data_IF_111329451949
#
_entry.id   IF_111329451949
#
_cell.length_a   1.000
_cell.length_b   1.000
_cell.length_c   1.000
_cell.angle_alpha   90.00
_cell.angle_beta   90.00
_cell.angle_gamma   90.00
#
_symmetry.space_group_name_H-M   'P 1'
#
loop_
_entity.id
_entity.type
_entity.pdbx_description
1 polymer ?
#
# COMPACT_ATOMS: atom_id res chain seq x y z
N UNK A 1 -2.88 -21.18 12.94
CA UNK A 1 -2.32 -20.35 13.88
C UNK A 1 -1.24 -19.54 13.72
N UNK A 2 -0.69 -18.89 12.39
CA UNK A 2 0.57 -18.41 11.95
C UNK A 2 1.09 -16.56 11.57
N UNK A 3 -0.42 -16.01 11.89
CA UNK A 3 0.02 -14.45 12.20
C UNK A 3 0.12 -14.09 12.93
N UNK A 4 0.12 -14.56 14.39
CA UNK A 4 0.01 -13.83 15.50
C UNK A 4 1.38 -13.57 15.92
N UNK A 5 2.54 -13.79 15.51
CA UNK A 5 3.92 -13.92 16.25
C UNK A 5 4.47 -12.47 15.65
N UNK A 6 4.43 -11.84 14.22
CA UNK A 6 4.45 -10.66 13.68
C UNK A 6 3.43 -9.91 14.12
N UNK A 7 2.21 -10.21 14.37
CA UNK A 7 1.56 -8.94 14.82
C UNK A 7 1.92 -8.75 16.34
N UNK A 8 2.48 -9.17 17.11
CA UNK A 8 2.40 -9.13 18.35
C UNK A 8 4.26 -8.44 18.98
N UNK A 9 4.95 -8.92 18.04
CA UNK A 9 6.17 -7.97 18.15
C UNK A 9 5.56 -6.50 17.76
N UNK A 10 5.41 -6.67 16.45
CA UNK A 10 5.38 -4.94 16.53
C UNK A 10 4.22 -4.59 17.17
N UNK A 11 3.18 -4.97 17.67
CA UNK A 11 2.51 -4.20 18.93
C UNK A 11 3.09 -4.18 20.42
N UNK A 12 3.92 -4.92 20.56
CA UNK A 12 5.04 -4.66 21.29
C UNK A 12 5.89 -3.04 20.75
N UNK A 13 6.09 -3.12 19.83
CA UNK A 13 7.39 -2.00 19.70
C UNK A 13 6.27 -0.83 19.46
N UNK A 14 4.64 -0.82 18.97
CA UNK A 14 4.14 -0.02 19.34
C UNK A 14 3.63 1.04 20.82
N UNK A 15 3.33 -0.29 21.36
CA UNK A 15 3.11 0.02 22.77
C UNK A 15 4.05 0.42 23.48
N UNK A 16 5.58 -0.04 23.52
CA UNK A 16 6.54 0.37 23.73
C UNK A 16 6.70 2.08 23.77
N UNK A 17 6.97 2.28 22.48
CA UNK A 17 6.90 3.59 21.89
C UNK A 17 5.77 4.69 22.73
N UNK A 18 4.99 4.44 22.59
CA UNK A 18 3.60 5.01 23.02
C UNK A 18 4.04 4.98 24.37
N UNK A 19 4.10 4.23 25.27
CA UNK A 19 4.90 4.77 27.05
C UNK A 19 6.12 5.79 26.62
N UNK A 20 6.75 5.46 25.82
CA UNK A 20 7.75 6.01 25.60
C UNK A 20 7.52 7.72 25.40
N UNK A 21 7.03 7.82 24.37
CA UNK A 21 6.01 9.39 24.10
C UNK A 21 4.90 9.95 25.19
N UNK A 22 4.60 9.11 25.71
CA UNK A 22 3.62 9.39 27.24
C UNK A 22 4.45 9.42 28.57
N UNK A 23 5.93 9.24 28.27
CA UNK A 23 6.97 9.74 29.61
C UNK A 23 7.31 10.76 29.04
N UNK A 24 8.27 11.19 27.74
CA UNK A 24 8.56 12.23 27.47
C UNK A 24 7.65 13.31 27.22
N UNK A 25 6.13 13.74 27.32
CA UNK A 25 5.54 14.21 26.80
C UNK A 25 5.11 15.01 28.55
N UNK A 26 5.01 14.15 29.61
CA UNK A 26 5.27 14.24 30.94
C UNK A 26 6.19 14.63 31.70
N UNK A 27 6.86 14.99 31.11
CA UNK A 27 8.37 15.49 31.70
C UNK A 27 8.66 16.90 30.52
N UNK A 28 7.92 17.23 29.45
CA UNK A 28 8.01 18.21 28.97
C UNK A 28 9.26 18.33 28.35
N UNK A 29 10.20 17.15 27.83
CA UNK A 29 10.99 16.86 26.85
C UNK A 29 11.25 16.70 25.95
N UNK A 30 10.00 16.42 25.18
CA UNK A 30 9.53 16.45 23.41
C UNK A 30 9.92 17.98 22.51
N UNK A 31 10.52 19.16 22.99
CA UNK A 31 10.36 20.31 22.97
C UNK A 31 11.90 20.30 22.75
N UNK A 32 12.75 19.54 23.33
CA UNK A 32 14.33 19.12 22.72
C UNK A 32 14.07 19.11 21.63
N UNK A 33 14.61 19.56 20.41
CA UNK A 33 15.52 19.28 18.85
C UNK A 33 15.57 17.68 18.78
N UNK A 34 16.80 17.03 19.54
CA UNK A 34 17.14 15.93 19.58
C UNK A 34 16.55 15.05 19.95
N UNK A 35 15.51 15.34 20.72
CA UNK A 35 14.91 13.96 21.30
C UNK A 35 13.73 14.22 20.48
N UNK A 36 13.02 15.02 19.70
CA UNK A 36 12.29 14.86 18.36
C UNK A 36 13.63 14.92 17.51
N UNK A 37 14.12 14.53 16.99
CA UNK A 37 14.73 13.71 15.97
C UNK A 37 14.32 12.33 16.33
N UNK A 38 15.61 12.41 17.21
CA UNK A 38 15.16 10.85 18.00
C UNK A 38 13.71 10.08 17.97
N UNK A 39 12.64 10.88 18.36
CA UNK A 39 11.13 10.25 18.09
C UNK A 39 11.11 10.09 16.56
N UNK A 40 11.39 10.70 15.55
CA UNK A 40 11.07 10.65 14.77
C UNK A 40 11.64 9.72 14.05
N UNK A 41 13.27 9.16 14.51
CA UNK A 41 13.51 8.32 13.81
C UNK A 41 13.35 6.82 14.50
N UNK A 42 12.29 6.77 15.80
CA UNK A 42 11.66 5.73 16.54
C UNK A 42 10.62 6.12 15.24
N UNK A 43 10.05 6.51 14.80
CA UNK A 43 8.88 6.51 14.05
C UNK A 43 9.40 5.36 12.95
N UNK A 44 10.29 5.88 12.07
CA UNK A 44 10.74 5.43 10.90
C UNK A 44 11.30 4.23 11.12
N UNK A 45 11.90 3.93 12.56
CA UNK A 45 12.02 2.23 12.56
C UNK A 45 10.82 1.59 12.55
N UNK A 46 9.85 2.06 13.42
CA UNK A 46 8.30 1.03 13.42
C UNK A 46 7.60 0.78 11.98
N UNK A 47 7.88 2.02 11.19
CA UNK A 47 6.98 1.88 9.54
C UNK A 47 8.32 1.39 8.55
N UNK A 48 9.82 0.65 9.31
CA UNK A 48 10.86 0.26 8.35
C UNK A 48 10.06 -1.69 8.71
N UNK A 49 10.10 -1.76 7.39
CA UNK A 49 8.78 -2.97 7.33
C UNK A 49 9.83 -4.41 7.08
N UNK A 50 9.98 -5.25 8.31
CA UNK A 50 10.47 -6.81 7.81
C UNK A 50 12.24 -7.15 8.52
N UNK A 51 12.54 -6.54 9.71
CA UNK A 51 14.03 -7.17 10.37
C UNK A 51 13.87 -6.55 12.02
N UNK A 52 13.62 -7.59 12.61
CA UNK A 52 13.30 -7.74 14.08
C UNK A 52 14.74 -7.31 14.39
N UNK A 53 15.81 -8.01 14.06
CA UNK A 53 16.94 -8.27 14.28
C UNK A 53 17.85 -6.34 13.94
N UNK A 54 17.99 -5.98 12.70
CA UNK A 54 17.53 -4.59 12.49
C UNK A 54 16.90 -3.43 13.48
N UNK A 55 15.53 -4.19 13.50
CA UNK A 55 15.00 -3.33 14.87
C UNK A 55 15.49 -3.16 16.24
N UNK A 56 16.24 -4.56 16.60
CA UNK A 56 16.71 -4.40 17.70
C UNK A 56 18.04 -3.86 17.82
N UNK A 57 19.07 -3.55 16.77
CA UNK A 57 20.08 -2.97 16.59
C UNK A 57 20.03 -1.68 16.92
N UNK A 58 19.02 -1.16 15.51
CA UNK A 58 18.92 0.43 16.00
C UNK A 58 17.87 1.11 16.97
N UNK A 59 17.27 0.03 17.32
CA UNK A 59 16.83 0.62 18.64
C UNK A 59 17.78 0.43 20.00
N UNK A 60 18.97 -0.02 19.92
CA UNK A 60 20.07 -0.13 20.83
C UNK A 60 20.63 1.52 20.73
N UNK A 61 20.66 1.37 19.21
CA UNK A 61 21.46 3.33 18.91
C UNK A 61 20.89 4.14 19.34
N UNK A 62 19.51 4.34 19.24
CA UNK A 62 18.65 5.17 19.34
C UNK A 62 18.41 5.42 20.98
N UNK A 63 17.97 4.36 21.82
CA UNK A 63 18.12 3.97 23.35
C UNK A 63 19.72 4.53 23.51
N UNK A 64 20.79 3.92 23.07
CA UNK A 64 21.73 5.20 23.73
C UNK A 64 21.63 6.54 23.82
N UNK A 65 21.33 7.23 22.55
CA UNK A 65 21.39 8.56 22.60
C UNK A 65 20.18 9.21 23.19
N UNK A 66 18.79 8.56 23.08
CA UNK A 66 17.98 9.29 24.19
C UNK A 66 18.74 9.02 25.72
N UNK A 67 19.28 8.07 26.13
CA UNK A 67 19.94 8.33 27.83
C UNK A 67 20.88 9.45 28.00
N UNK A 68 22.03 9.04 26.98
CA UNK A 68 22.62 10.30 26.94
C UNK A 68 22.30 11.60 27.19
N UNK A 69 21.02 11.68 26.01
CA UNK A 69 20.58 13.80 25.76
C UNK A 69 19.43 13.55 26.97
N UNK A 70 19.20 12.51 27.69
CA UNK A 70 18.20 12.74 29.41
C UNK A 70 18.91 13.12 30.27
N UNK A 71 20.11 12.21 30.34
CA UNK A 71 20.90 12.11 31.35
C UNK A 71 21.90 13.91 31.36
N UNK A 72 22.21 14.11 29.91
CA UNK A 72 22.83 15.84 29.99
C UNK A 72 21.42 16.61 30.39
N UNK A 73 20.25 16.73 30.24
CA UNK A 73 19.02 17.28 30.48
C UNK A 73 19.11 17.37 31.96
N UNK A 74 19.63 15.99 32.85
CA UNK A 74 19.38 16.12 34.47
C UNK A 74 18.48 14.89 34.74
N UNK A 75 17.30 15.01 33.52
CA UNK A 75 16.16 13.60 33.38
C UNK A 75 16.93 12.28 33.94
N UNK A 76 17.63 11.84 34.77
CA UNK A 76 18.00 10.62 35.30
C UNK A 76 17.31 9.46 34.65
N UNK A 77 16.21 9.58 36.19
CA UNK A 77 15.60 8.99 36.15
C UNK A 77 14.28 8.33 35.39
N UNK A 78 13.96 9.68 34.62
CA UNK A 78 13.14 9.68 33.53
C UNK A 78 13.94 8.69 32.32
N UNK A 79 15.31 8.58 32.64
CA UNK A 79 16.21 7.92 31.73
C UNK A 79 16.48 6.40 31.80
N UNK A 80 16.34 6.23 33.04
CA UNK A 80 16.65 5.14 33.84
C UNK A 80 14.92 4.12 33.29
N UNK A 81 13.95 4.73 33.26
CA UNK A 81 12.76 4.11 33.37
C UNK A 81 12.30 4.08 31.82
N UNK A 82 12.46 4.99 30.99
CA UNK A 82 12.29 4.50 29.25
C UNK A 82 13.78 3.83 29.08
N UNK A 83 14.36 3.43 29.44
CA UNK A 83 16.04 2.32 29.38
C UNK A 83 15.08 1.07 29.46
N UNK A 84 14.67 0.92 30.37
CA UNK A 84 13.93 -0.21 31.03
C UNK A 84 13.13 -0.61 30.94
N UNK A 85 11.77 0.44 30.18
CA UNK A 85 11.03 -0.05 29.09
C UNK A 85 11.17 -0.62 27.41
N UNK A 86 12.40 0.01 27.39
CA UNK A 86 13.60 -0.72 26.01
C UNK A 86 14.25 -1.98 26.12
N UNK A 87 14.87 -2.32 27.14
CA UNK A 87 14.93 -3.18 27.60
C UNK A 87 13.95 -5.08 26.98
N UNK A 88 13.15 -4.34 28.89
CA UNK A 88 11.71 -5.43 28.93
C UNK A 88 11.20 -5.50 27.38
N UNK A 89 11.25 -5.23 26.36
CA UNK A 89 10.19 -5.02 25.34
C UNK A 89 10.93 -5.38 24.23
N UNK A 90 12.64 -5.59 24.17
CA UNK A 90 13.69 -6.17 23.40
C UNK A 90 13.28 -7.52 23.77
N UNK A 91 13.02 -7.62 25.43
CA UNK A 91 13.40 -9.04 25.65
C UNK A 91 12.13 -10.26 25.27
N UNK A 92 11.07 -9.18 25.64
CA UNK A 92 9.42 -10.05 25.19
C UNK A 92 9.63 -9.88 23.69
N UNK A 93 10.21 -9.21 22.78
CA UNK A 93 10.38 -9.32 21.17
C UNK A 93 11.50 -10.84 21.16
N UNK A 94 12.81 -10.47 21.85
CA UNK A 94 13.42 -11.75 21.93
C UNK A 94 12.86 -13.46 22.04
N UNK A 95 11.73 -13.53 23.23
CA UNK A 95 11.10 -14.58 23.73
C UNK A 95 10.14 -15.02 22.57
N UNK A 96 9.54 -14.08 21.99
CA UNK A 96 8.92 -14.57 20.83
C UNK A 96 9.38 -15.47 19.47
N UNK A 97 10.75 -15.54 19.61
CA UNK A 97 11.71 -16.34 18.52
C UNK A 97 11.79 -18.02 19.18
N UNK A 98 11.30 -18.13 20.72
CA UNK A 98 11.39 -19.45 21.41
C UNK A 98 10.70 -20.72 20.63
N UNK A 99 9.96 -20.30 19.37
CA UNK A 99 9.32 -21.27 18.66
C UNK A 99 10.10 -21.17 17.56
N UNK A 100 10.04 -22.19 16.57
CA UNK A 100 10.86 -22.35 15.17
C UNK A 100 9.73 -22.31 14.40
N UNK A 101 9.25 -20.41 14.48
CA UNK A 101 8.47 -19.93 13.79
C UNK A 101 9.66 -19.12 12.68
N UNK A 102 9.77 -20.17 11.34
CA UNK A 102 9.67 -19.49 10.10
C UNK A 102 9.43 -18.41 9.40
N UNK A 103 9.83 -16.82 9.68
CA UNK A 103 9.10 -15.75 9.27
C UNK A 103 8.51 -16.37 8.01
N UNK A 104 7.06 -16.00 8.32
CA UNK A 104 6.40 -16.19 7.29
C UNK A 104 6.96 -15.18 5.70
N UNK A 105 7.69 -15.86 4.97
CA UNK A 105 8.10 -15.39 3.79
C UNK A 105 6.95 -14.96 2.77
N UNK A 106 6.35 -13.80 3.45
CA UNK A 106 5.33 -13.00 2.42
C UNK A 106 6.12 -11.68 2.24
N UNK A 107 7.20 -11.51 1.52
CA UNK A 107 7.42 -10.71 0.63
C UNK A 107 7.03 -10.69 -0.74
N UNK A 108 5.92 -10.28 -0.74
CA UNK A 108 5.09 -10.32 -2.30
C UNK A 108 5.80 -8.78 -3.07
N UNK A 109 5.99 -7.94 -1.84
CA UNK A 109 7.17 -6.65 -1.68
C UNK A 109 8.14 -6.54 -0.47
N UNK A 110 9.22 -6.27 -0.61
CA UNK A 110 10.38 -6.41 -0.25
C UNK A 110 11.48 -4.74 -0.38
N UNK A 111 11.54 -4.03 0.46
CA UNK A 111 12.76 -2.86 0.53
C UNK A 111 13.69 -3.26 1.10
N UNK A 112 14.73 -3.17 0.74
CA UNK A 112 16.07 -3.64 1.58
C UNK A 112 17.46 -2.60 0.85
N UNK A 113 17.80 -1.81 1.57
CA UNK A 113 19.40 -1.58 1.08
C UNK A 113 19.44 -0.60 0.47
N UNK A 114 18.14 -0.03 -0.11
CA UNK A 114 17.64 1.21 -1.49
C UNK A 114 17.19 -0.06 -2.68
N UNK A 115 17.08 -1.53 -2.20
CA UNK A 115 16.60 -2.09 -3.73
C UNK A 115 15.23 -2.47 -2.56
N UNK A 116 14.18 -2.30 -3.99
CA UNK A 116 13.05 -2.70 -3.70
C UNK A 116 13.05 -3.83 -4.59
N UNK A 117 12.24 -4.99 -4.15
CA UNK A 117 12.11 -6.48 -5.07
C UNK A 117 10.46 -6.97 -4.82
N UNK A 118 9.86 -7.25 -5.82
CA UNK A 118 7.88 -7.21 -6.14
C UNK A 118 8.69 -9.23 -6.52
N UNK A 119 7.30 -9.80 -6.08
CA UNK A 119 7.62 -10.79 -6.38
C UNK A 119 8.22 -11.65 -6.93
N UNK A 120 9.36 -11.50 -5.80
CA UNK A 120 10.75 -12.39 -6.05
C UNK A 120 11.51 -11.64 -6.70
N UNK A 121 11.51 -10.39 -7.63
CA UNK A 121 11.96 -10.02 -8.73
C UNK A 121 12.67 -8.51 -8.18
N UNK A 122 13.73 -8.01 -8.11
CA UNK A 122 14.21 -6.86 -8.51
C UNK A 122 13.11 -5.70 -8.89
N UNK A 123 12.99 -4.61 -8.97
CA UNK A 123 12.15 -3.50 -9.22
C UNK A 123 12.74 -3.66 -10.82
N UNK A 124 13.87 -3.48 -11.01
CA UNK A 124 14.35 -3.40 -12.60
C UNK A 124 13.99 -4.28 -13.28
N UNK A 125 13.97 -5.83 -12.95
CA UNK A 125 13.80 -6.71 -13.39
C UNK A 125 11.72 -6.84 -13.31
N UNK A 126 11.14 -6.31 -12.60
CA UNK A 126 9.31 -6.52 -12.25
C UNK A 126 8.81 -5.61 -13.33
N UNK A 127 9.68 -4.40 -13.75
CA UNK A 127 8.93 -3.21 -14.50
C UNK A 127 8.99 -3.18 -15.56
N UNK A 128 10.02 -4.61 -16.25
CA UNK A 128 10.47 -4.51 -17.86
C UNK A 128 9.07 -5.75 -18.28
N UNK A 129 8.32 -6.83 -17.33
CA UNK A 129 7.41 -7.25 -18.06
C UNK A 129 6.59 -6.26 -18.64
N UNK A 130 5.86 -6.37 -19.74
CA UNK A 130 5.00 -5.75 -20.99
C UNK A 130 3.82 -6.17 -20.44
N UNK A 131 3.04 -7.45 -19.50
CA UNK A 131 1.79 -7.66 -19.64
C UNK A 131 1.47 -7.31 -18.31
N UNK A 132 1.01 -6.33 -18.05
CA UNK A 132 0.13 -5.86 -16.31
C UNK A 132 -0.20 -7.24 -16.20
N UNK A 133 -1.31 -7.72 -16.87
CA UNK A 133 -1.64 -8.64 -15.88
C UNK A 133 -0.87 -9.72 -15.62
N UNK A 134 0.27 -10.04 -16.03
CA UNK A 134 1.41 -11.58 -15.92
C UNK A 134 2.32 -10.43 -14.54
N UNK A 135 2.47 -9.70 -14.28
CA UNK A 135 3.23 -8.77 -13.37
C UNK A 135 2.64 -9.04 -12.23
N UNK A 136 1.22 -8.09 -12.17
CA UNK A 136 0.35 -8.11 -11.03
C UNK A 136 -0.11 -9.99 -10.51
N UNK A 137 -0.33 -10.77 -11.24
CA UNK A 137 -0.37 -12.23 -11.22
C UNK A 137 0.42 -12.67 -9.89
N UNK A 138 1.75 -12.94 -10.66
CA UNK A 138 3.35 -12.57 -9.84
C UNK A 138 3.33 -12.44 -8.46
N UNK A 139 2.89 -10.87 -8.03
CA UNK A 139 2.77 -10.39 -7.25
C UNK A 139 1.73 -11.23 -6.38
N UNK A 140 0.30 -12.14 -6.84
CA UNK A 140 -0.55 -12.68 -6.15
C UNK A 140 0.28 -14.29 -5.58
N UNK A 141 1.68 -14.05 -6.29
CA UNK A 141 2.16 -15.61 -6.10
C UNK A 141 1.15 -16.38 -7.01
N UNK A 142 0.65 -16.09 -8.22
CA UNK A 142 0.24 -16.86 -9.42
C UNK A 142 0.37 -16.43 -10.63
N UNK A 143 0.89 -17.56 -11.43
CA UNK A 143 0.98 -17.63 -12.89
C UNK A 143 0.39 -18.95 -13.42
N UNK A 144 -0.20 -18.92 -12.93
CA UNK A 144 -1.03 -20.43 -13.90
C UNK A 144 -1.97 -19.43 -15.04
N UNK A 145 -2.16 -20.42 -15.88
CA UNK A 145 -2.95 -20.13 -17.18
C UNK A 145 -4.20 -19.68 -16.82
N UNK A 146 -4.84 -20.50 -16.02
CA UNK A 146 -6.39 -20.42 -15.75
C UNK A 146 -6.75 -18.88 -14.79
N UNK A 147 -5.38 -18.58 -13.89
CA UNK A 147 -5.92 -17.21 -13.63
C UNK A 147 -5.75 -16.64 -14.65
N UNK A 148 -5.04 -16.33 -14.99
CA UNK A 148 -4.51 -15.59 -16.60
C UNK A 148 -5.66 -15.14 -17.51
N UNK A 149 -6.60 -16.39 -17.37
CA UNK A 149 -7.69 -16.45 -18.22
C UNK A 149 -8.47 -15.79 -17.27
N UNK A 150 -9.13 -16.11 -16.32
CA UNK A 150 -9.66 -15.74 -15.21
C UNK A 150 -10.02 -14.04 -14.99
N UNK A 151 -8.43 -13.64 -14.79
CA UNK A 151 -7.94 -11.95 -14.99
C UNK A 151 -8.53 -11.25 -15.98
N UNK A 152 -8.34 -11.66 -17.33
CA UNK A 152 -8.70 -10.59 -18.14
C UNK A 152 -10.27 -11.20 -18.64
N UNK A 153 -10.66 -12.38 -18.07
CA UNK A 153 -12.23 -12.15 -18.27
C UNK A 153 -12.74 -11.29 -17.43
N UNK A 154 -12.54 -11.42 -15.91
CA UNK A 154 -13.18 -10.49 -15.06
C UNK A 154 -12.54 -9.00 -15.29
N UNK A 155 -11.67 -8.47 -15.20
CA UNK A 155 -11.47 -7.15 -15.67
C UNK A 155 -11.98 -6.75 -17.19
N UNK A 156 -12.75 -7.51 -17.84
CA UNK A 156 -13.40 -6.71 -19.06
C UNK A 156 -14.93 -6.92 -18.50
N UNK A 157 -15.36 -7.95 -17.74
CA UNK A 157 -16.82 -7.77 -17.23
C UNK A 157 -16.54 -6.27 -15.97
N UNK A 158 -15.50 -6.32 -15.67
CA UNK A 158 -15.41 -5.22 -14.43
C UNK A 158 -15.20 -3.60 -15.13
N UNK A 159 -15.03 -3.38 -16.56
CA UNK A 159 -14.47 -2.50 -17.07
C UNK A 159 -15.60 -1.76 -17.86
N UNK A 160 -16.96 -2.27 -17.43
CA UNK A 160 -18.38 -2.15 -18.12
C UNK A 160 -19.04 -1.87 -17.24
N UNK A 161 -18.51 0.07 -17.29
CA UNK A 161 -19.73 0.88 -16.41
C UNK A 161 -21.26 1.17 -16.62
N UNK A 162 -22.00 0.93 -15.92
CA UNK A 162 -23.52 0.65 -16.06
C UNK A 162 -24.09 2.12 -15.53
N UNK A 163 -25.27 2.13 -16.03
CA UNK A 163 -25.92 3.61 -16.19
C UNK A 163 -25.72 4.87 -14.58
N UNK A 164 -26.14 3.81 -13.55
CA UNK A 164 -25.96 4.47 -11.94
C UNK A 164 -24.11 4.53 -11.78
N UNK A 165 -23.25 3.85 -12.80
CA UNK A 165 -21.87 3.74 -12.60
C UNK A 165 -21.61 5.40 -13.14
N UNK A 166 -22.54 5.52 -14.61
CA UNK A 166 -21.23 6.69 -15.29
C UNK A 166 -22.04 7.98 -14.63
N UNK A 167 -23.43 7.63 -13.78
CA UNK A 167 -24.34 8.68 -13.27
C UNK A 167 -23.44 9.47 -12.13
N UNK A 168 -22.80 8.31 -11.49
CA UNK A 168 -22.18 8.61 -10.10
C UNK A 168 -20.97 9.38 -10.33
N UNK A 169 -19.56 8.99 -11.61
CA UNK A 169 -18.57 9.82 -11.94
C UNK A 169 -19.23 10.98 -12.41
N UNK A 170 -19.63 10.92 -13.45
CA UNK A 170 -20.20 12.05 -13.88
C UNK A 170 -20.98 13.46 -13.15
N UNK A 171 -21.39 12.99 -12.04
CA UNK A 171 -21.82 14.25 -11.41
C UNK A 171 -20.14 14.78 -10.66
N UNK A 172 -19.41 13.43 -10.24
CA UNK A 172 -18.49 13.90 -9.02
C UNK A 172 -17.64 14.78 -9.78
N UNK A 173 -17.62 14.58 -11.28
CA UNK A 173 -17.10 15.62 -12.24
C UNK A 173 -17.27 17.14 -12.53
N UNK A 174 -18.96 16.86 -12.25
CA UNK A 174 -19.50 18.26 -12.55
C UNK A 174 -19.37 18.63 -10.83
N UNK A 175 -19.06 18.49 -10.21
CA UNK A 175 -19.03 18.74 -8.51
C UNK A 175 -17.83 19.12 -8.75
N UNK A 176 -16.90 18.90 -9.57
CA UNK A 176 -15.37 18.96 -8.46
C UNK A 176 -14.75 18.17 -7.73
N UNK A 177 -15.22 16.61 -7.02
CA UNK A 177 -14.55 15.97 -6.18
C UNK A 177 -13.09 15.59 -6.98
N UNK A 178 -12.50 14.81 -5.76
CA UNK A 178 -11.38 14.68 -6.38
C UNK A 178 -11.46 13.02 -6.56
N UNK A 179 -10.51 12.68 -7.06
CA UNK A 179 -10.36 11.31 -7.77
C UNK A 179 -10.23 10.02 -6.81
N UNK A 180 -10.20 10.55 -5.54
CA UNK A 180 -10.41 9.36 -3.93
C UNK A 180 -11.52 9.42 -3.54
N UNK A 181 -12.31 10.24 -3.80
CA UNK A 181 -13.59 10.44 -3.16
C UNK A 181 -14.89 9.64 -4.48
N UNK A 182 -14.31 9.86 -6.02
CA UNK A 182 -15.48 9.45 -6.64
C UNK A 182 -14.97 8.07 -6.53
N UNK A 183 -13.48 6.89 -6.35
CA UNK A 183 -13.22 5.85 -6.24
C UNK A 183 -14.19 5.25 -5.11
N UNK A 184 -14.41 5.74 -4.23
CA UNK A 184 -14.97 5.30 -2.77
C UNK A 184 -16.04 4.98 -2.76
N UNK A 185 -16.58 6.25 -3.61
CA UNK A 185 -18.01 6.09 -3.62
C UNK A 185 -18.37 5.12 -4.64
N UNK A 186 -17.55 4.72 -5.68
CA UNK A 186 -17.84 3.93 -6.62
C UNK A 186 -17.61 2.24 -5.54
N UNK A 187 -16.82 2.47 -4.93
CA UNK A 187 -16.40 1.12 -3.70
C UNK A 187 -17.68 0.64 -3.56
N UNK A 188 -18.12 1.86 -2.74
CA UNK A 188 -19.39 1.49 -1.96
C UNK A 188 -20.41 1.47 -2.46
N UNK A 189 -20.84 1.70 -3.51
CA UNK A 189 -21.70 1.34 -4.59
C UNK A 189 -21.76 -0.26 -4.95
N UNK A 190 -20.26 -0.74 -4.93
CA UNK A 190 -20.01 -2.00 -5.28
C UNK A 190 -20.66 -3.00 -3.96
N UNK A 191 -19.87 -2.50 -2.76
CA UNK A 191 -19.89 -3.12 -1.66
C UNK A 191 -22.12 -3.18 -1.69
N UNK A 192 -22.71 -1.89 -2.03
CA UNK A 192 -24.20 -1.93 -1.29
C UNK A 192 -24.79 -3.37 -2.36
N UNK A 193 -24.16 -3.29 -3.50
CA UNK A 193 -24.42 -4.92 -4.65
C UNK A 193 -24.46 -5.63 -4.37
N UNK A 194 -23.55 -6.39 -3.24
CA UNK A 194 -23.36 -7.54 -2.62
C UNK A 194 -22.86 -8.68 -3.58
N UNK A 195 -22.37 -7.91 -3.94
CA UNK A 195 -21.50 -9.14 -5.22
C UNK A 195 -20.37 -9.93 -4.49
N UNK A 196 -19.25 -9.35 -3.51
CA UNK A 196 -18.74 -9.86 -2.86
C UNK A 196 -18.58 -10.21 -1.41
N UNK A 197 -17.87 -11.49 -1.83
CA UNK A 197 -17.99 -12.28 -0.30
C UNK A 197 -17.17 -11.88 0.70
N UNK A 198 -16.77 -11.86 1.58
CA UNK A 198 -15.91 -11.70 2.87
C UNK A 198 -14.68 -12.39 2.52
N UNK A 199 -13.60 -12.31 2.72
CA UNK A 199 -12.42 -12.41 2.43
C UNK A 199 -11.78 -13.65 2.89
N UNK A 200 -12.78 -14.29 3.92
CA UNK A 200 -12.53 -15.77 4.39
C UNK A 200 -13.07 -16.92 3.26
N UNK A 201 -13.61 -16.27 2.29
CA UNK A 201 -14.04 -17.56 0.98
C UNK A 201 -12.94 -17.46 -0.09
N UNK A 202 -12.45 -16.52 0.22
CA UNK A 202 -10.44 -17.12 -0.59
C UNK A 202 -9.18 -17.46 0.48
N UNK A 203 -9.51 -17.29 1.77
CA UNK A 203 -8.59 -18.10 2.48
C UNK A 203 -8.29 -19.25 1.88
N UNK A 204 -6.73 -19.34 2.10
CA UNK A 204 -6.71 -20.94 1.97
C UNK A 204 -6.62 -21.74 3.31
N UNK A 205 -7.46 -23.08 3.39
CA UNK A 205 -7.69 -23.80 4.20
C UNK A 205 -7.07 -25.14 4.15
N UNK A 206 -5.86 -25.15 5.13
CA UNK A 206 -5.31 -26.37 5.05
C UNK A 206 -5.62 -28.05 4.93
N UNK A 207 -7.56 -27.55 5.55
CA UNK A 207 -7.80 -29.02 5.51
C UNK A 207 -8.24 -29.21 4.44
N UNK A 208 -8.97 -28.30 3.18
CA UNK A 208 -9.43 -28.53 1.91
C UNK A 208 -8.12 -29.08 0.84
N UNK A 209 -8.46 -29.71 -0.33
CA UNK A 209 -8.40 -30.39 -1.42
C UNK A 209 -6.79 -29.03 -1.88
N UNK A 210 -6.06 -29.45 -2.73
CA UNK A 210 -5.14 -28.43 -3.63
C UNK A 210 -6.29 -27.66 -4.46
N UNK A 211 -7.06 -28.70 -5.15
CA UNK A 211 -8.14 -27.42 -5.97
C UNK A 211 -8.93 -27.16 -5.77
N UNK A 212 -9.74 -27.40 -4.44
CA UNK A 212 -10.40 -26.66 -3.79
C UNK A 212 -9.63 -25.49 -3.19
N UNK A 213 -8.72 -24.74 -2.57
CA UNK A 213 -7.70 -24.01 -2.23
C UNK A 213 -7.34 -23.18 -3.71
N UNK A 214 -7.33 -24.29 -4.51
CA UNK A 214 -6.82 -23.45 -5.99
C UNK A 214 -7.82 -22.49 -6.75
N UNK A 215 -9.36 -23.01 -6.42
CA UNK A 215 -10.78 -22.24 -6.62
C UNK A 215 -11.24 -21.37 -5.66
N UNK A 216 -10.55 -21.51 -4.57
CA UNK A 216 -10.73 -20.13 -3.47
C UNK A 216 -9.66 -19.11 -4.09
N UNK A 217 -8.37 -19.08 -4.49
CA UNK A 217 -7.69 -17.75 -5.35
C UNK A 217 -7.87 -17.70 -6.28
N UNK A 218 -8.69 -18.22 -7.30
CA UNK A 218 -9.02 -17.72 -8.46
C UNK A 218 -10.47 -17.58 -8.40
N UNK A 219 -11.21 -17.18 -7.22
CA UNK A 219 -12.47 -16.36 -6.81
C UNK A 219 -11.24 -14.93 -6.35
N UNK A 220 -10.64 -15.08 -5.85
CA UNK A 220 -9.75 -13.67 -5.17
C UNK A 220 -9.32 -13.28 -6.57
N UNK A 221 -8.61 -13.63 -7.49
CA UNK A 221 -8.47 -13.39 -8.66
C UNK A 221 -9.30 -12.46 -9.15
N UNK A 222 -10.86 -13.09 -9.49
CA UNK A 222 -11.18 -12.70 -10.19
C UNK A 222 -12.11 -11.70 -10.18
N UNK A 223 -12.21 -11.27 -8.95
CA UNK A 223 -13.09 -10.40 -7.78
C UNK A 223 -12.04 -9.12 -7.73
N UNK A 224 -10.69 -9.35 -7.63
CA UNK A 224 -9.56 -8.51 -7.71
C UNK A 224 -9.74 -7.62 -9.28
N UNK A 225 -9.54 -8.11 -10.02
CA UNK A 225 -9.63 -7.88 -11.47
C UNK A 225 -11.10 -7.31 -11.96
N UNK A 226 -11.90 -7.97 -11.56
CA UNK A 226 -13.49 -6.78 -11.26
C UNK A 226 -13.14 -5.73 -10.71
N UNK A 227 -12.79 -5.23 -9.58
CA UNK A 227 -12.77 -4.29 -9.20
C UNK A 227 -11.48 -3.46 -9.89
N UNK A 228 -10.80 -3.83 -10.49
CA UNK A 228 -9.46 -3.12 -11.19
C UNK A 228 -9.61 -2.59 -12.48
N UNK A 229 -10.58 -3.49 -12.74
CA UNK A 229 -11.70 -2.75 -13.92
C UNK A 229 -12.35 -1.55 -14.26
N UNK A 230 -13.51 -1.67 -12.96
CA UNK A 230 -14.33 -1.32 -12.19
C UNK A 230 -13.46 0.23 -11.95
N UNK A 231 -12.32 0.02 -11.41
CA UNK A 231 -11.73 1.33 -10.65
C UNK A 231 -10.65 2.16 -12.09
N UNK A 232 -10.16 1.39 -12.72
CA UNK A 232 -9.39 1.99 -13.88
C UNK A 232 -10.64 2.88 -14.92
N UNK A 233 -11.64 1.91 -15.65
CA UNK A 233 -13.10 2.78 -16.20
C UNK A 233 -13.52 3.70 -15.10
N UNK A 234 -13.31 3.59 -14.20
CA UNK A 234 -13.41 5.41 -13.21
C UNK A 234 -12.92 6.07 -13.64
N UNK A 235 -11.36 6.06 -13.57
CA UNK A 235 -10.63 6.95 -13.68
C UNK A 235 -10.58 7.55 -15.50
N UNK A 236 -10.43 6.53 -15.85
CA UNK A 236 -10.88 6.93 -17.24
C UNK A 236 -12.13 8.17 -17.76
N UNK A 237 -13.35 7.79 -17.37
CA UNK A 237 -14.41 8.74 -17.59
C UNK A 237 -14.52 9.57 -16.74
N UNK A 238 -13.97 10.11 -15.42
CA UNK A 238 -13.71 11.08 -14.44
C UNK A 238 -12.66 11.62 -15.04
N UNK A 239 -11.88 11.59 -15.68
CA UNK A 239 -10.13 12.53 -15.87
C UNK A 239 -10.54 12.87 -17.46
N UNK A 240 -11.79 12.50 -18.24
CA UNK A 240 -11.81 12.42 -19.41
C UNK A 240 -12.93 12.91 -19.96
N UNK A 241 -13.29 14.12 -19.96
CA UNK A 241 -14.82 14.82 -20.47
C UNK A 241 -15.32 14.10 -21.93
N UNK A 242 -16.05 13.18 -21.65
CA UNK A 242 -17.24 12.86 -23.01
C UNK A 242 -16.49 12.09 -23.84
N UNK A 243 -15.06 11.59 -23.69
CA UNK A 243 -14.45 10.79 -24.87
C UNK A 243 -14.21 8.94 -24.03
N UNK A 244 -15.06 8.88 -22.89
CA UNK A 244 -15.32 7.41 -22.69
C UNK A 244 -15.90 6.26 -23.64
N UNK A 245 -15.19 5.47 -24.56
CA UNK A 245 -15.89 4.81 -24.49
C UNK A 245 -14.62 3.26 -24.97
N UNK A 246 -15.21 2.24 -23.89
CA UNK A 246 -14.85 0.84 -24.35
C UNK A 246 -14.81 0.46 -25.58
N UNK A 247 -15.39 0.78 -26.46
CA UNK A 247 -15.39 0.29 -27.67
C UNK A 247 -14.09 0.21 -28.47
N UNK A 248 -13.22 1.18 -28.09
CA UNK A 248 -11.81 1.54 -28.50
C UNK A 248 -11.06 0.50 -28.12
N UNK A 249 -11.30 -0.36 -27.24
CA UNK A 249 -10.50 -0.93 -26.29
C UNK A 249 -10.21 -2.51 -27.31
N UNK A 250 -8.91 -2.64 -27.79
CA UNK A 250 -8.59 -3.78 -28.24
C UNK A 250 -8.34 -4.81 -27.75
N UNK A 251 -9.13 -6.10 -28.70
CA UNK A 251 -9.22 -7.29 -27.49
C UNK A 251 -8.38 -7.75 -26.68
N UNK A 252 -7.21 -7.56 -27.16
CA UNK A 252 -6.25 -7.89 -26.31
C UNK A 252 -5.26 -7.15 -25.32
N UNK A 253 -6.02 -6.14 -24.81
CA UNK A 253 -5.27 -4.64 -24.64
C UNK A 253 -4.81 -5.15 -22.89
N UNK A 254 -4.03 -4.82 -22.41
CA UNK A 254 -3.31 -4.63 -20.97
C UNK A 254 -4.53 -4.25 -20.51
N UNK A 255 -4.74 -4.11 -19.53
CA UNK A 255 -5.40 -2.80 -17.87
C UNK A 255 -4.62 -1.72 -18.57
N UNK A 256 -3.52 -1.91 -18.42
CA UNK A 256 -3.34 -0.17 -18.63
C UNK A 256 -3.07 0.61 -20.70
N UNK A 257 -3.15 -0.22 -20.75
CA UNK A 257 -3.56 0.30 -22.23
C UNK A 257 -4.84 0.12 -22.76
N UNK A 258 -5.82 -0.50 -22.08
CA UNK A 258 -7.40 -0.42 -22.38
C UNK A 258 -7.77 0.94 -21.50
N UNK A 259 -6.86 1.39 -20.37
CA UNK A 259 -7.26 2.42 -19.97
C UNK A 259 -7.23 3.79 -20.45
N UNK A 260 -5.80 3.42 -20.98
CA UNK A 260 -5.88 4.98 -22.30
C UNK A 260 -6.74 4.99 -23.24
N UNK A 261 -7.06 3.68 -24.06
CA UNK A 261 -7.48 3.95 -25.11
C UNK A 261 -9.06 3.80 -24.64
N UNK A 262 -9.43 3.42 -23.84
CA UNK A 262 -10.84 4.12 -23.36
C UNK A 262 -10.94 5.33 -22.52
N UNK A 263 -10.13 6.27 -22.45
CA UNK A 263 -9.91 6.93 -21.74
C UNK A 263 -10.02 8.28 -23.71
N UNK A 264 -10.08 7.47 -24.42
CA UNK A 264 -9.88 8.44 -25.61
C UNK A 264 -9.06 8.93 -25.55
N UNK A 265 -7.57 9.19 -24.89
CA UNK A 265 -6.37 9.63 -25.17
C UNK A 265 -5.46 9.08 -26.30
N UNK A 266 -4.87 9.49 -27.78
CA UNK A 266 -3.39 9.48 -28.30
C UNK A 266 -2.25 8.96 -27.29
N UNK A 267 -1.93 8.12 -27.21
CA UNK A 267 -0.86 7.72 -26.43
C UNK A 267 0.30 7.24 -27.34
N UNK A 268 1.53 7.73 -27.67
CA UNK A 268 2.84 7.25 -28.52
C UNK A 268 2.74 5.38 -27.79
N UNK A 269 3.08 4.81 -28.57
CA UNK A 269 4.13 3.58 -27.39
C UNK A 269 5.12 3.63 -26.46
N UNK A 270 6.21 4.93 -26.60
CA UNK A 270 6.77 5.02 -25.75
C UNK A 270 5.76 5.60 -24.55
N UNK A 271 4.83 6.45 -24.15
CA UNK A 271 3.76 7.11 -23.45
C UNK A 271 3.26 6.08 -22.89
N UNK A 272 2.87 4.81 -23.60
CA UNK A 272 1.95 3.92 -22.98
C UNK A 272 3.04 3.15 -22.10
N UNK A 273 4.00 2.66 -22.63
CA UNK A 273 4.97 1.86 -21.97
C UNK A 273 5.97 2.68 -20.76
N UNK A 274 5.77 4.11 -20.42
CA UNK A 274 5.95 4.81 -19.01
C UNK A 274 5.25 4.88 -18.35
N UNK A 275 3.80 4.72 -18.77
CA UNK A 275 2.41 4.62 -17.82
C UNK A 275 2.78 3.28 -17.36
N UNK A 276 3.07 2.36 -18.31
CA UNK A 276 2.69 1.14 -17.47
C UNK A 276 3.69 0.55 -16.40
N UNK A 277 5.23 0.92 -17.01
CA UNK A 277 6.42 0.97 -15.90
C UNK A 277 6.19 2.09 -14.64
N UNK A 278 5.58 3.09 -14.31
CA UNK A 278 5.37 3.81 -13.49
C UNK A 278 4.08 3.24 -12.58
N UNK A 279 3.13 2.68 -13.05
CA UNK A 279 1.96 1.62 -12.73
C UNK A 279 2.59 0.48 -12.50
N UNK A 280 3.18 -0.59 -12.42
CA UNK A 280 4.17 -1.26 -12.04
C UNK A 280 5.16 -1.16 -10.77
N UNK A 281 5.50 -0.14 -10.96
CA UNK A 281 6.84 0.67 -9.77
C UNK A 281 5.61 0.89 -8.73
N UNK A 282 4.41 1.10 -8.56
CA UNK A 282 3.70 2.27 -7.75
C UNK A 282 2.80 0.69 -7.37
N UNK A 283 2.84 -0.57 -8.13
CA UNK A 283 2.21 -1.61 -7.67
C UNK A 283 1.61 -2.47 -5.84
N UNK A 284 2.94 -2.07 -5.94
CA UNK A 284 3.20 -2.34 -4.21
C UNK A 284 4.64 -1.64 -3.76
N UNK A 285 4.72 -1.23 -2.35
CA UNK A 285 6.03 -0.71 -2.06
C UNK A 285 5.84 -0.97 -0.30
N UNK A 286 6.27 -2.35 -0.39
CA UNK A 286 6.59 -3.09 1.00
C UNK A 286 5.61 -2.22 2.48
N UNK A 287 4.44 -2.90 2.62
CA UNK A 287 3.15 -2.77 3.31
C UNK A 287 3.43 -1.51 3.89
N UNK A 288 2.68 -0.29 2.78
CA UNK A 288 2.35 0.77 3.12
C UNK A 288 1.23 1.08 4.21
N UNK A 289 1.19 2.11 4.64
CA UNK A 289 -0.02 2.63 5.07
C UNK A 289 -1.41 2.10 4.67
N UNK A 290 -1.53 2.59 3.44
CA UNK A 290 -2.79 1.46 2.59
C UNK A 290 -2.86 0.45 2.50
N UNK A 291 -1.88 -0.30 2.12
CA UNK A 291 -1.31 -1.93 2.30
C UNK A 291 -1.92 -2.80 3.79
N UNK A 292 -1.17 -2.24 4.94
CA UNK A 292 -1.67 -2.14 6.08
C UNK A 292 -2.62 -2.40 6.67
N UNK A 293 -3.49 -1.20 5.97
CA UNK A 293 -4.72 -0.68 6.49
C UNK A 293 -5.98 -1.88 5.83
N UNK A 294 -5.80 -2.45 4.39
CA UNK A 294 -6.58 -3.01 3.87
C UNK A 294 -5.79 -4.77 4.31
N UNK A 295 -4.56 -4.76 4.69
CA UNK A 295 -4.79 -6.26 5.46
C UNK A 295 -5.04 -6.36 6.59
N UNK A 296 -5.45 -5.10 7.47
CA UNK A 296 -6.34 -5.16 8.32
C UNK A 296 -7.44 -5.20 8.72
N UNK A 297 -8.63 -4.44 7.58
CA UNK A 297 -9.33 -5.00 7.21
C UNK A 297 -9.76 -6.24 6.65
N UNK A 298 -9.20 -7.01 5.86
CA UNK A 298 -8.77 -8.36 5.63
C UNK A 298 -8.88 -9.13 7.00
N UNK A 299 -8.40 -8.92 8.01
CA UNK A 299 -8.12 -9.88 8.82
C UNK A 299 -9.15 -9.59 10.05
N UNK A 300 -9.92 -8.68 9.92
CA UNK A 300 -11.68 -8.81 10.51
C UNK A 300 -12.11 -9.22 9.08
N UNK A 301 -11.94 -10.14 8.78
CA UNK A 301 -12.94 -10.56 7.21
C UNK A 301 -13.87 -9.53 6.22
N UNK A 302 -13.46 -8.21 6.03
CA UNK A 302 -13.82 -7.68 5.01
C UNK A 302 -13.59 -8.11 3.95
N UNK A 303 -14.85 -7.56 3.25
CA UNK A 303 -15.16 -7.42 1.73
C UNK A 303 -14.13 -6.78 0.97
N UNK A 304 -13.43 -7.06 -0.20
CA UNK A 304 -12.59 -6.37 -0.99
C UNK A 304 -12.67 -4.78 -1.55
N UNK A 305 -14.13 -4.45 -1.25
CA UNK A 305 -14.65 -3.16 -1.25
C UNK A 305 -13.89 -2.33 0.04
N UNK A 306 -14.85 -3.21 0.97
CA UNK A 306 -14.36 -2.76 2.03
C UNK A 306 -12.92 -2.35 2.49
N UNK A 307 -12.32 -3.12 2.18
CA UNK A 307 -10.81 -3.04 2.09
C UNK A 307 -9.86 -2.29 1.69
N UNK A 308 -10.58 -1.99 0.07
CA UNK A 308 -10.18 -1.05 -0.55
C UNK A 308 -10.43 0.69 0.15
N UNK A 309 -12.08 0.71 0.63
CA UNK A 309 -11.98 1.67 1.04
C UNK A 309 -10.94 2.20 2.21
N UNK A 310 -10.70 1.53 2.82
CA UNK A 310 -10.06 1.90 3.93
C UNK A 310 -8.69 2.03 3.95
N UNK A 311 -7.91 1.14 2.50
CA UNK A 311 -6.92 1.85 1.89
C UNK A 311 -6.91 3.37 1.81
N UNK A 312 -7.89 3.63 0.98
CA UNK A 312 -8.01 5.12 0.08
C UNK A 312 -7.97 5.79 0.84
N UNK A 313 -9.13 6.00 2.20
CA UNK A 313 -8.76 7.05 3.27
C UNK A 313 -7.60 7.21 3.75
N UNK A 314 -7.34 6.10 4.07
CA UNK A 314 -5.65 6.36 4.36
C UNK A 314 -4.57 6.61 3.74
N UNK A 315 -4.28 6.84 2.22
CA UNK A 315 -3.47 6.65 1.50
C UNK A 315 -4.00 8.23 0.53
N UNK A 316 -4.83 8.96 0.49
CA UNK A 316 -5.30 10.14 0.23
C UNK A 316 -4.43 11.37 1.22
N UNK A 317 -4.21 11.15 1.70
CA UNK A 317 -3.41 12.37 2.51
C UNK A 317 -2.04 12.71 2.02
N UNK A 318 -1.46 13.88 2.34
CA UNK A 318 -0.37 14.50 1.31
C UNK A 318 0.99 13.89 2.33
N UNK A 319 0.86 12.97 2.89
CA UNK A 319 1.97 12.28 3.65
C UNK A 319 2.05 11.05 3.05
N UNK A 320 1.54 10.93 1.95
CA UNK A 320 1.37 9.17 1.36
C UNK A 320 1.42 9.59 -0.30
N UNK A 321 0.55 9.51 -1.07
CA UNK A 321 -0.09 9.33 -1.99
C UNK A 321 -0.15 11.07 -2.81
N UNK A 322 -0.52 12.34 -1.84
CA UNK A 322 -0.61 13.37 -2.13
C UNK A 322 0.78 14.31 -2.74
N UNK A 323 2.10 13.33 -2.41
CA UNK A 323 3.72 13.70 -2.46
C UNK A 323 3.84 13.87 -3.92
N UNK A 324 3.32 13.40 -4.88
CA UNK A 324 3.97 13.61 -6.46
C UNK A 324 3.03 14.89 -6.87
N UNK A 325 1.35 15.05 -6.54
CA UNK A 325 0.53 16.13 -6.75
C UNK A 325 1.12 17.53 -6.51
N UNK A 326 2.01 17.32 -5.03
CA UNK A 326 2.64 18.91 -4.35
C UNK A 326 3.53 19.06 -5.06
N UNK A 327 5.04 17.85 -5.43
CA UNK A 327 6.07 17.98 -6.48
C UNK A 327 5.32 18.57 -7.83
N UNK A 328 4.70 17.80 -8.17
CA UNK A 328 4.15 18.74 -9.74
C UNK A 328 3.95 20.01 -9.56
N UNK A 329 3.24 20.11 -7.87
CA UNK A 329 2.45 21.82 -8.12
C UNK A 329 3.42 22.62 -8.15
N UNK A 330 4.78 22.60 -7.15
CA UNK A 330 5.84 22.95 -6.84
C UNK A 330 6.69 23.46 -8.08
N UNK A 331 6.72 22.31 -8.76
CA UNK A 331 7.69 22.12 -10.06
C UNK A 331 6.76 23.51 -11.18
N UNK A 332 5.44 23.37 -11.54
CA UNK A 332 4.60 24.14 -12.27
C UNK A 332 4.62 25.44 -11.65
N UNK A 333 4.86 25.52 -10.27
CA UNK A 333 4.64 27.38 -9.89
C UNK A 333 6.32 27.44 -10.51
N UNK A 334 7.54 26.77 -9.83
CA UNK A 334 8.86 27.34 -10.23
C UNK A 334 8.61 27.84 -11.49
N UNK A 335 8.22 26.84 -12.52
CA UNK A 335 8.21 26.76 -14.17
C UNK A 335 7.75 28.83 -14.75
N UNK A 336 5.98 28.43 -13.49
CA UNK A 336 5.65 29.69 -14.11
C UNK A 336 6.47 31.32 -13.23
N UNK A 337 6.86 31.08 -12.40
CA UNK A 337 7.34 31.99 -11.56
C UNK A 337 8.92 33.22 -12.17
N UNK A 338 8.75 32.82 -13.50
CA UNK A 338 9.71 33.60 -14.18
C UNK A 338 11.84 33.46 -13.85
N UNK A 339 11.51 33.02 -12.68
CA UNK A 339 13.19 32.82 -12.25
C UNK A 339 13.98 32.42 -13.31
N UNK A 340 15.09 33.35 -13.36
CA UNK A 340 16.16 32.51 -14.54
C UNK A 340 16.82 30.96 -13.61
N UNK A 341 16.41 30.37 -14.72
CA UNK A 341 17.43 29.09 -14.11
C UNK A 341 19.01 29.46 -14.37
N UNK A 342 19.66 30.15 -13.14
CA UNK A 342 21.00 30.14 -13.22
C UNK A 342 21.57 28.55 -13.31
N UNK A 343 22.26 28.70 -14.06
CA UNK A 343 23.04 27.07 -14.72
C UNK A 343 23.49 27.13 -13.29
N UNK A 344 22.98 25.42 -13.15
CA UNK A 344 23.42 24.59 -11.96
C UNK A 344 24.43 23.78 -12.76
#
# INVERSE_FOLDING_TARGET
MKSRSNIVWKSIVIDTYRKIVDMLAAHSVLEDPIIHELHIRIIDLVNSNHNQQLFNERAKEINRQLKERLCSLGNIRLSQEITGVIVSSRELIQGTNSHNTRPVEFAQSRVQDGSISLGGLVMREFVRENDYYVATLLLMNENSPDALTAAKKAYSEGSQLNAKEVEIIERAQRDRWAIPETLTTMLVEQQVRGRFPSVQEYEHLPGLSPIENQRRKLGAVRDAYFLIGKLFSSIALFSYEGKYDTARVSKNADPITALLQAAGKECTAAQIHAVHTIALAHSSHGLNSGELTAQLAGSVRATFPRALIAAFNIRSGVLHSGAIRECMQQTSTYLRSGKELRNI
#
